data_IF_623690962263
#
_entry.id   IF_623690962263
#
_cell.length_a   1.000
_cell.length_b   1.000
_cell.length_c   1.000
_cell.angle_alpha   90.00
_cell.angle_beta   90.00
_cell.angle_gamma   90.00
#
_symmetry.space_group_name_H-M   'P 1'
#
loop_
_entity.id
_entity.type
_entity.pdbx_description
1 polymer ?
#
# COMPACT_ATOMS: atom_id res chain seq x y z
N UNK A 1 -1.64 35.85 -30.35
CA UNK A 1 -1.91 34.62 -29.49
C UNK A 1 -0.59 34.01 -28.81
N UNK A 2 -0.11 33.61 -27.08
CA UNK A 2 0.43 33.84 -26.78
C UNK A 2 1.04 31.98 -27.28
N UNK A 3 2.25 31.51 -27.70
CA UNK A 3 2.28 30.12 -27.76
C UNK A 3 2.33 29.46 -26.33
N UNK A 4 1.75 28.58 -26.01
CA UNK A 4 1.83 27.76 -24.66
C UNK A 4 3.17 26.73 -24.81
N UNK A 5 4.39 27.35 -24.13
CA UNK A 5 5.82 26.85 -24.37
C UNK A 5 5.26 25.52 -23.34
N UNK A 6 6.17 24.48 -23.74
CA UNK A 6 5.98 23.11 -23.56
C UNK A 6 6.30 23.31 -21.57
N UNK A 7 7.23 24.47 -21.45
CA UNK A 7 7.59 24.85 -19.87
C UNK A 7 6.13 24.86 -19.39
N UNK A 8 5.30 25.73 -19.65
CA UNK A 8 4.08 25.82 -18.47
C UNK A 8 3.12 24.06 -18.57
N UNK A 9 2.83 23.27 -20.07
CA UNK A 9 2.24 22.60 -19.58
C UNK A 9 3.00 21.27 -18.70
N UNK A 10 4.81 20.90 -18.78
CA UNK A 10 5.33 20.39 -17.60
C UNK A 10 5.16 21.06 -16.08
N UNK A 11 4.75 22.50 -15.81
CA UNK A 11 4.54 23.24 -14.95
C UNK A 11 3.12 22.68 -14.46
N UNK A 12 2.39 22.23 -15.18
CA UNK A 12 1.06 22.06 -14.99
C UNK A 12 0.58 20.42 -14.34
N UNK A 13 1.34 19.82 -15.23
CA UNK A 13 1.22 18.27 -14.98
C UNK A 13 2.54 17.98 -13.78
N UNK A 14 3.16 18.67 -13.34
CA UNK A 14 3.99 18.60 -11.84
C UNK A 14 3.39 18.96 -10.34
N UNK A 15 2.37 20.38 -11.39
CA UNK A 15 1.62 21.01 -10.03
C UNK A 15 0.28 20.22 -9.71
N UNK A 16 -0.35 19.25 -10.42
CA UNK A 16 -1.82 18.21 -10.17
C UNK A 16 -1.53 17.28 -9.06
N UNK A 17 -0.42 16.58 -8.48
CA UNK A 17 0.01 15.68 -7.78
C UNK A 17 0.04 15.84 -6.59
N UNK A 18 0.28 17.52 -6.18
CA UNK A 18 0.15 18.20 -4.64
C UNK A 18 -1.17 18.02 -4.09
N UNK A 19 -2.47 18.28 -4.79
CA UNK A 19 -3.64 17.91 -4.54
C UNK A 19 -4.19 17.02 -3.74
N UNK A 20 -3.60 15.80 -4.62
CA UNK A 20 -4.04 14.72 -3.92
C UNK A 20 -3.70 13.76 -3.30
N UNK A 21 -2.70 14.55 -2.71
CA UNK A 21 -1.72 14.46 -1.24
C UNK A 21 -2.29 15.07 0.11
N UNK A 22 -3.39 16.04 -0.64
CA UNK A 22 -3.73 17.06 0.84
C UNK A 22 -5.01 16.70 1.70
N UNK A 23 -5.74 15.28 0.98
CA UNK A 23 -6.77 14.63 1.15
C UNK A 23 -6.49 13.29 2.10
N UNK A 24 -5.29 13.05 3.01
CA UNK A 24 -4.95 12.43 3.74
C UNK A 24 -5.49 12.51 5.65
N UNK A 25 -6.91 11.98 5.52
CA UNK A 25 -7.23 12.71 6.51
C UNK A 25 -6.68 12.78 7.94
N UNK A 26 -6.67 13.90 8.85
CA UNK A 26 -6.19 14.17 10.06
C UNK A 26 -5.92 13.09 10.25
N UNK A 27 -4.99 12.22 10.85
CA UNK A 27 -4.80 11.06 11.96
C UNK A 27 -5.85 11.13 13.19
N UNK A 28 -6.98 10.93 13.52
CA UNK A 28 -7.83 11.03 14.46
C UNK A 28 -7.28 10.04 15.53
N UNK A 29 -6.40 10.98 16.78
CA UNK A 29 -5.10 9.97 17.92
C UNK A 29 -5.84 8.88 18.30
N UNK A 30 -5.87 7.67 18.16
CA UNK A 30 -6.65 6.77 18.48
C UNK A 30 -7.13 6.66 20.13
N UNK A 31 -7.93 6.67 20.66
CA UNK A 31 -8.04 6.74 22.66
C UNK A 31 -7.31 5.73 23.33
N UNK A 32 -6.06 6.27 23.92
CA UNK A 32 -4.99 5.07 24.73
C UNK A 32 -6.36 3.83 25.10
N UNK A 33 -5.92 2.46 24.51
CA UNK A 33 -6.40 1.40 25.30
C UNK A 33 -7.89 1.53 24.46
N UNK A 34 -8.25 2.12 23.51
CA UNK A 34 -9.41 1.62 23.10
C UNK A 34 -9.14 1.44 21.22
N UNK A 35 -10.06 0.26 20.75
CA UNK A 35 -9.58 0.19 19.49
C UNK A 35 -11.22 0.46 18.45
N UNK A 36 -11.07 1.77 17.92
CA UNK A 36 -11.95 2.46 16.61
C UNK A 36 -11.96 2.08 15.61
N UNK A 37 -12.13 0.87 14.77
CA UNK A 37 -12.05 0.70 13.57
C UNK A 37 -12.29 1.45 12.76
N UNK A 38 -13.33 2.14 12.48
CA UNK A 38 -13.85 3.71 12.02
C UNK A 38 -12.98 4.47 12.15
N UNK A 39 -12.19 4.52 12.76
CA UNK A 39 -10.95 5.80 13.45
C UNK A 39 -9.16 5.15 13.32
N UNK A 40 -9.06 4.44 12.26
CA UNK A 40 -8.06 3.54 12.06
C UNK A 40 -7.75 3.60 10.53
N UNK A 41 -6.75 4.05 10.09
CA UNK A 41 -6.58 3.46 8.77
C UNK A 41 -6.05 1.78 8.68
N UNK A 42 -5.63 1.48 9.36
CA UNK A 42 -5.53 -0.32 9.36
C UNK A 42 -6.91 -1.32 9.57
N UNK A 43 -6.33 -2.40 9.68
CA UNK A 43 -7.62 -3.50 9.93
C UNK A 43 -7.17 -4.07 11.54
N UNK A 44 -8.41 -4.28 12.28
CA UNK A 44 -7.96 -5.07 13.57
C UNK A 44 -8.73 -6.28 13.17
N UNK A 45 -8.19 -7.60 13.76
CA UNK A 45 -8.72 -9.15 14.09
C UNK A 45 -8.72 -9.11 14.98
N UNK A 46 -9.88 -9.25 15.50
CA UNK A 46 -9.77 -10.00 16.87
C UNK A 46 -9.98 -11.54 17.13
N UNK A 47 -9.74 -12.46 18.10
CA UNK A 47 -9.68 -14.12 18.27
C UNK A 47 -9.40 -14.18 19.67
N UNK A 48 -9.71 -15.65 19.69
CA UNK A 48 -9.11 -16.22 21.26
C UNK A 48 -8.39 -17.59 21.00
N UNK A 49 -7.83 -17.39 22.39
CA UNK A 49 -6.65 -18.97 21.97
C UNK A 49 -7.81 -19.58 23.34
N UNK A 50 -7.27 -21.32 22.39
CA UNK A 50 -8.08 -22.29 23.12
C UNK A 50 -7.26 -22.32 24.39
N UNK A 51 -5.87 -22.27 24.65
CA UNK A 51 -5.43 -22.31 25.81
C UNK A 51 -5.46 -21.39 27.23
N UNK A 52 -6.33 -20.30 26.52
CA UNK A 52 -6.37 -18.87 27.76
C UNK A 52 -8.26 -18.65 27.08
N UNK A 53 -9.31 -19.49 27.22
CA UNK A 53 -10.25 -18.84 27.04
C UNK A 53 -11.11 -17.37 27.85
N UNK A 54 -10.48 -17.29 28.81
CA UNK A 54 -10.85 -15.62 29.30
C UNK A 54 -10.14 -14.71 29.04
N UNK A 55 -9.03 -14.67 27.69
CA UNK A 55 -8.38 -13.49 26.95
C UNK A 55 -9.04 -13.44 25.74
N UNK A 56 -9.31 -12.03 25.69
CA UNK A 56 -9.79 -11.79 24.00
C UNK A 56 -8.16 -11.19 23.21
N UNK A 57 -7.76 -11.23 21.98
CA UNK A 57 -6.41 -10.97 21.50
C UNK A 57 -6.95 -9.95 20.06
N UNK A 58 -6.38 -9.24 19.65
CA UNK A 58 -6.51 -8.33 18.77
C UNK A 58 -5.08 -8.54 17.77
N UNK A 59 -5.21 -8.49 16.72
CA UNK A 59 -4.34 -7.81 15.85
C UNK A 59 -4.27 -7.06 14.84
N UNK A 60 -3.48 -5.46 15.33
CA UNK A 60 -3.93 -4.48 14.57
C UNK A 60 -2.72 -4.53 13.19
N UNK A 61 -3.30 -3.84 11.99
CA UNK A 61 -2.39 -4.63 11.11
C UNK A 61 -2.92 -3.17 9.51
N UNK A 62 -1.67 -2.44 9.52
CA UNK A 62 -1.86 -0.87 8.20
C UNK A 62 -2.12 -1.31 6.95
N UNK A 63 -2.03 -2.97 6.85
CA UNK A 63 -2.42 -3.59 5.59
C UNK A 63 -4.21 -4.02 5.75
N UNK A 64 -4.66 -2.95 4.52
CA UNK A 64 -6.20 -3.56 4.52
C UNK A 64 -6.77 -4.86 3.53
N UNK A 65 -5.92 -4.80 2.51
CA UNK A 65 -6.31 -5.38 1.28
C UNK A 65 -6.31 -6.68 1.29
N UNK A 66 -5.57 -7.46 1.32
CA UNK A 66 -4.75 -9.00 1.09
C UNK A 66 -4.64 -9.70 2.83
N UNK A 67 -3.80 -8.97 3.01
CA UNK A 67 -3.11 -9.85 4.45
C UNK A 67 -3.79 -10.04 5.72
N UNK A 68 -5.45 -9.32 5.80
CA UNK A 68 -6.21 -9.46 6.99
C UNK A 68 -6.65 -10.62 6.74
N UNK A 69 -6.99 -11.03 5.71
CA UNK A 69 -7.70 -12.14 5.13
C UNK A 69 -6.86 -13.52 4.68
N UNK A 70 -5.73 -13.12 5.08
CA UNK A 70 -4.89 -14.51 4.81
C UNK A 70 -4.52 -14.08 6.49
N UNK A 71 -4.41 -13.90 7.40
CA UNK A 71 -4.56 -13.91 9.00
C UNK A 71 -5.72 -14.14 9.46
N UNK A 72 -6.72 -13.65 8.75
CA UNK A 72 -8.45 -14.82 8.70
C UNK A 72 -8.52 -16.07 8.84
N UNK A 73 -7.54 -16.78 8.00
CA UNK A 73 -7.56 -17.78 7.78
C UNK A 73 -6.67 -18.24 7.42
N UNK A 74 -5.36 -18.02 8.72
CA UNK A 74 -4.21 -18.51 9.09
C UNK A 74 -4.84 -19.27 10.44
N UNK A 75 -5.21 -17.54 11.41
CA UNK A 75 -5.69 -17.97 12.49
C UNK A 75 -6.24 -19.31 13.01
N UNK A 76 -7.31 -20.03 12.14
CA UNK A 76 -8.30 -21.35 12.46
C UNK A 76 -7.11 -22.32 12.52
N UNK A 77 -6.37 -22.00 11.30
CA UNK A 77 -5.59 -23.39 11.39
C UNK A 77 -4.08 -23.36 12.37
N UNK A 78 -4.19 -22.72 12.93
CA UNK A 78 -3.24 -22.75 14.31
C UNK A 78 -4.32 -22.79 15.81
N UNK A 79 -5.40 -23.44 15.24
CA UNK A 79 -6.33 -23.26 16.62
C UNK A 79 -6.90 -21.78 17.63
N UNK A 80 -6.61 -21.15 16.63
CA UNK A 80 -7.46 -19.76 17.45
C UNK A 80 -8.26 -19.58 16.89
N UNK A 81 -9.30 -19.18 17.73
CA UNK A 81 -11.11 -19.22 17.10
C UNK A 81 -11.27 -17.73 16.63
N UNK A 82 -11.65 -17.41 15.56
CA UNK A 82 -12.11 -15.93 15.61
C UNK A 82 -13.25 -15.56 16.53
N UNK A 83 -12.79 -14.37 16.93
CA UNK A 83 -13.88 -13.40 17.92
C UNK A 83 -14.43 -12.57 16.82
N UNK A 84 -15.88 -11.94 17.09
CA UNK A 84 -16.99 -10.97 16.40
C UNK A 84 -16.04 -9.48 16.88
N UNK A 85 -15.97 -9.02 15.34
CA UNK A 85 -15.89 -7.45 15.63
C UNK A 85 -16.63 -6.26 16.56
N UNK A 86 -16.26 -6.03 17.70
CA UNK A 86 -17.24 -5.19 18.80
C UNK A 86 -17.81 -4.16 17.81
N UNK A 87 -19.57 -4.10 18.23
CA UNK A 87 -19.81 -3.64 17.67
C UNK A 87 -19.57 -1.92 17.63
N UNK A 88 -19.76 -1.07 16.49
CA UNK A 88 -19.77 0.46 17.16
C UNK A 88 -20.59 1.09 18.00
N UNK A 89 -21.29 0.74 18.10
CA UNK A 89 -22.42 0.92 19.57
C UNK A 89 -21.77 0.93 20.62
N UNK A 90 -20.96 -0.35 21.10
CA UNK A 90 -20.68 -0.37 22.32
C UNK A 90 -18.89 -0.47 22.88
N UNK A 91 -19.31 1.09 23.34
CA UNK A 91 -17.89 1.69 23.91
C UNK A 91 -16.85 0.34 24.83
N UNK A 92 -17.70 -0.40 25.45
CA UNK A 92 -16.95 -1.07 26.43
C UNK A 92 -16.56 -2.46 25.86
N UNK A 93 -17.00 -2.70 24.92
CA UNK A 93 -16.38 -3.71 23.77
C UNK A 93 -15.53 -3.28 23.12
N UNK A 94 -15.08 -2.22 22.70
CA UNK A 94 -13.93 -1.57 22.12
C UNK A 94 -12.97 -0.70 23.13
N UNK A 95 -13.31 -0.74 24.45
CA UNK A 95 -12.13 -0.78 25.30
C UNK A 95 -11.51 -1.04 26.11
N UNK A 96 -10.28 -0.97 26.86
CA UNK A 96 -9.56 -1.99 27.74
C UNK A 96 -8.57 -2.84 26.90
N UNK A 97 -8.39 -2.10 25.91
CA UNK A 97 -7.73 -3.51 24.86
C UNK A 97 -6.18 -2.65 25.70
N UNK A 98 -5.12 -3.36 25.63
CA UNK A 98 -3.43 -3.29 26.42
C UNK A 98 -2.46 -4.07 24.96
N UNK A 99 -1.73 -3.35 24.85
CA UNK A 99 -1.13 -3.56 23.38
C UNK A 99 -0.04 -4.14 24.08
N UNK A 100 1.09 -5.52 23.77
CA UNK A 100 2.04 -6.18 24.55
C UNK A 100 2.69 -6.19 23.57
N UNK A 101 2.63 -6.34 21.92
CA UNK A 101 3.65 -6.30 21.19
C UNK A 101 3.73 -5.45 19.71
N UNK A 102 4.86 -5.61 18.89
CA UNK A 102 4.43 -5.35 17.93
C UNK A 102 5.21 -6.11 17.10
N UNK A 103 5.50 -6.47 15.86
CA UNK A 103 5.51 -7.49 14.94
C UNK A 103 6.06 -6.70 13.98
N UNK A 104 7.68 -6.44 13.55
CA UNK A 104 8.19 -6.52 12.41
C UNK A 104 9.22 -6.88 11.71
N UNK A 105 9.18 -7.16 10.34
CA UNK A 105 10.05 -8.19 9.99
C UNK A 105 10.92 -7.41 8.54
N UNK A 106 12.22 -7.31 8.66
CA UNK A 106 12.77 -6.52 7.51
C UNK A 106 12.37 -4.91 7.24
N UNK A 107 12.09 -4.42 8.12
CA UNK A 107 11.45 -2.81 8.65
C UNK A 107 10.35 -2.99 8.07
N UNK A 108 9.92 -4.07 7.43
CA UNK A 108 7.61 -3.74 7.38
C UNK A 108 6.82 -4.29 8.60
N UNK A 109 6.54 -3.45 8.96
CA UNK A 109 5.36 -3.56 10.08
C UNK A 109 4.86 -4.68 9.61
N UNK A 110 4.35 -5.92 10.75
CA UNK A 110 3.64 -7.25 9.99
C UNK A 110 2.10 -7.01 11.04
N UNK A 111 2.22 -6.83 12.51
CA UNK A 111 1.13 -6.29 13.32
C UNK A 111 1.31 -5.81 14.74
N UNK A 112 0.59 -5.04 15.08
CA UNK A 112 0.68 -4.60 16.67
C UNK A 112 -0.51 -6.01 17.13
N UNK A 113 0.45 -6.46 18.59
CA UNK A 113 -0.57 -7.33 19.22
C UNK A 113 -1.09 -6.68 20.14
N UNK A 114 -2.27 -7.07 20.64
CA UNK A 114 -3.02 -6.33 21.72
C UNK A 114 -3.90 -7.32 22.57
N UNK A 115 -4.26 -7.38 23.63
CA UNK A 115 -4.81 -8.27 24.68
C UNK A 115 -5.87 -7.28 25.63
N UNK A 116 -7.29 -8.84 26.05
CA UNK A 116 -7.97 -7.57 26.65
C UNK A 116 -8.60 -8.82 27.66
N UNK A 117 -8.61 -8.82 28.64
CA UNK A 117 -9.11 -10.04 29.81
C UNK A 117 -10.83 -9.75 30.05
N UNK A 118 -11.34 -11.44 29.35
CA UNK A 118 -12.57 -11.02 29.52
C UNK A 118 -13.09 -11.39 31.01
N UNK A 119 -13.68 -10.31 31.57
CA UNK A 119 -14.19 -10.01 32.64
C UNK A 119 -15.49 -11.01 32.99
N UNK A 120 -16.05 -11.44 32.25
CA UNK A 120 -16.95 -12.05 32.59
C UNK A 120 -16.56 -13.67 33.19
N UNK A 121 -15.30 -14.19 32.70
CA UNK A 121 -14.68 -15.62 33.16
C UNK A 121 -14.05 -15.07 34.27
N UNK A 122 -13.95 -13.91 34.62
CA UNK A 122 -13.28 -13.64 36.02
C UNK A 122 -14.24 -13.60 37.25
N UNK A 123 -14.90 -15.37 37.39
CA UNK A 123 -15.79 -15.70 38.63
C UNK A 123 -15.10 -14.62 39.86
N UNK A 124 -16.16 -13.67 40.48
CA UNK A 124 -16.01 -13.21 41.53
C UNK A 124 -14.92 -11.75 41.77
N UNK A 125 -14.93 -10.74 41.11
CA UNK A 125 -14.31 -10.14 42.01
C UNK A 125 -15.39 -9.57 43.30
N UNK A 126 -15.07 -9.97 43.89
CA UNK A 126 -15.37 -9.58 45.23
C UNK A 126 -16.01 -8.01 45.35
N UNK A 127 -16.97 -7.58 44.98
CA UNK A 127 -17.41 -6.06 45.00
C UNK A 127 -17.20 -5.43 46.39
N UNK A 128 -16.52 -5.24 46.86
CA UNK A 128 -16.18 -4.31 48.13
C UNK A 128 -17.15 -3.47 48.00
N UNK A 129 -18.31 -3.72 49.19
CA UNK A 129 -19.46 -2.46 49.29
C UNK A 129 -18.84 -1.36 49.57
N UNK A 130 -19.20 -0.21 48.42
CA UNK A 130 -18.83 0.62 47.94
C UNK A 130 -18.76 1.66 49.72
N UNK A 131 -19.72 1.53 51.05
CA UNK A 131 -19.76 1.89 52.17
C UNK A 131 -19.04 2.21 53.00
N UNK A 132 -17.61 0.95 52.33
CA UNK A 132 -16.79 0.61 53.63
C UNK A 132 -15.29 1.63 52.91
N UNK A 133 -15.38 2.73 51.94
CA UNK A 133 -14.53 3.23 51.24
C UNK A 133 -14.36 5.03 52.38
N UNK A 134 -13.61 5.14 53.29
CA UNK A 134 -13.37 6.32 54.17
C UNK A 134 -13.29 7.18 53.09
N UNK A 135 -14.41 8.24 53.00
CA UNK A 135 -13.64 9.36 51.75
C UNK A 135 -12.19 10.22 51.99
N UNK A 136 -11.94 10.21 53.15
CA UNK A 136 -10.70 11.16 53.77
C UNK A 136 -9.34 10.97 53.05
N UNK A 137 -9.02 10.06 52.19
CA UNK A 137 -7.86 9.78 51.61
C UNK A 137 -7.74 10.12 49.98
N UNK A 138 -8.01 11.21 49.29
CA UNK A 138 -7.26 11.10 47.79
C UNK A 138 -6.13 10.32 46.93
N UNK A 139 -5.81 8.71 47.68
CA UNK A 139 -5.23 8.44 46.97
C UNK A 139 -6.03 7.60 45.78
N UNK A 140 -6.38 8.22 44.72
CA UNK A 140 -6.43 7.59 43.56
C UNK A 140 -5.81 6.82 43.06
N UNK A 141 -4.99 5.93 43.61
CA UNK A 141 -3.64 4.74 42.95
C UNK A 141 -4.67 3.90 42.49
N UNK A 142 -5.27 3.95 40.89
CA UNK A 142 -6.24 3.07 40.25
C UNK A 142 -5.21 1.76 41.30
N UNK A 143 -6.03 0.51 41.76
CA UNK A 143 -5.76 -0.84 41.97
C UNK A 143 -5.72 -1.20 40.57
N UNK A 144 -3.65 -1.19 40.53
CA UNK A 144 -3.70 -2.13 39.37
C UNK A 144 -3.87 -3.45 39.64
N UNK A 145 -5.25 -3.94 39.46
CA UNK A 145 -5.75 -5.14 39.48
C UNK A 145 -4.52 -5.81 38.94
N UNK A 146 -3.90 -7.17 38.94
CA UNK A 146 -3.08 -7.51 37.76
C UNK A 146 -3.86 -8.51 36.71
N UNK A 147 -4.49 -7.38 35.89
CA UNK A 147 -4.78 -8.20 34.65
C UNK A 147 -3.37 -9.53 34.34
N UNK A 148 -4.09 -10.68 34.40
CA UNK A 148 -3.32 -11.92 34.08
C UNK A 148 -2.37 -11.31 32.84
N UNK A 149 -1.20 -11.66 32.57
CA UNK A 149 -0.53 -11.02 31.28
C UNK A 149 -0.52 -12.52 30.48
N UNK A 150 -0.74 -12.37 28.69
CA UNK A 150 -1.31 -13.53 28.42
C UNK A 150 -0.20 -14.48 28.34
N UNK A 151 0.46 -15.80 28.26
CA UNK A 151 0.91 -17.04 28.40
C UNK A 151 2.08 -16.33 27.55
N UNK A 152 3.58 -16.64 27.65
CA UNK A 152 4.80 -16.39 26.42
C UNK A 152 4.51 -17.02 25.05
N UNK A 153 3.83 -18.65 25.60
CA UNK A 153 3.69 -19.58 24.50
C UNK A 153 2.63 -18.93 23.43
N UNK A 154 1.36 -18.55 23.98
CA UNK A 154 0.46 -17.74 22.97
C UNK A 154 1.31 -16.66 22.28
N UNK A 155 2.22 -16.26 22.95
CA UNK A 155 2.09 -15.28 22.20
C UNK A 155 3.44 -15.23 21.03
N UNK A 156 3.79 -16.00 21.88
CA UNK A 156 4.99 -17.14 20.96
C UNK A 156 4.46 -17.59 19.32
N UNK A 157 3.57 -18.33 19.65
CA UNK A 157 2.63 -18.45 18.38
C UNK A 157 2.50 -17.56 17.72
N UNK A 158 1.31 -16.43 17.91
CA UNK A 158 1.15 -15.12 17.39
C UNK A 158 1.90 -14.52 16.70
N UNK A 159 3.22 -14.11 16.96
CA UNK A 159 4.86 -14.25 16.90
C UNK A 159 5.16 -14.94 15.65
N UNK A 160 4.93 -16.46 15.60
CA UNK A 160 5.26 -17.01 14.50
C UNK A 160 4.55 -16.86 13.55
N UNK A 161 3.12 -16.75 13.52
CA UNK A 161 1.96 -16.23 12.57
C UNK A 161 2.58 -15.11 11.64
N UNK A 162 2.70 -14.12 12.16
CA UNK A 162 3.36 -12.56 11.77
C UNK A 162 4.28 -12.99 11.32
N UNK A 163 5.69 -13.32 11.57
CA UNK A 163 6.79 -13.96 10.97
C UNK A 163 6.54 -14.52 9.37
N UNK A 164 5.52 -15.50 9.86
CA UNK A 164 5.70 -16.82 8.76
C UNK A 164 5.03 -16.07 7.54
N UNK A 165 3.93 -15.30 8.15
CA UNK A 165 3.06 -14.42 6.93
C UNK A 165 3.66 -13.00 6.42
N UNK A 166 3.84 -12.94 5.21
CA UNK A 166 4.07 -11.48 4.77
C UNK A 166 3.10 -10.73 3.80
N UNK A 167 2.72 -9.30 4.14
CA UNK A 167 1.71 -8.72 3.55
C UNK A 167 2.39 -8.84 1.66
N UNK A 168 3.20 -9.34 1.45
CA UNK A 168 3.24 -9.32 -0.32
C UNK A 168 2.76 -8.92 -1.37
N UNK A 169 1.35 -9.29 -1.49
CA UNK A 169 0.49 -8.62 -2.28
C UNK A 169 -0.08 -7.27 -2.21
N UNK A 170 -0.17 -7.10 -0.79
CA UNK A 170 -0.43 -5.30 -0.23
C UNK A 170 0.57 -4.62 -0.81
N UNK A 171 2.01 -5.11 -0.57
CA UNK A 171 3.02 -4.90 -0.83
C UNK A 171 3.34 -4.03 -2.12
N UNK A 172 2.73 -5.56 -2.92
CA UNK A 172 3.14 -5.23 -4.64
C UNK A 172 1.63 -3.98 -5.39
N UNK A 173 0.80 -4.17 -4.65
CA UNK A 173 -0.43 -3.34 -4.62
C UNK A 173 -0.14 -1.65 -4.56
N UNK A 174 0.57 -1.48 -3.37
CA UNK A 174 1.19 -0.16 -2.90
C UNK A 174 2.36 -0.01 -3.85
N UNK A 175 3.08 -0.70 -4.69
CA UNK A 175 3.90 -0.45 -5.61
C UNK A 175 3.22 0.19 -6.76
N UNK A 176 2.44 -0.90 -6.93
CA UNK A 176 1.77 -0.69 -8.22
C UNK A 176 1.14 0.38 -8.47
N UNK A 177 0.28 1.12 -7.37
CA UNK A 177 -0.10 2.27 -7.06
C UNK A 177 0.68 3.57 -7.21
N UNK A 178 1.89 3.20 -6.56
CA UNK A 178 3.44 4.75 -6.86
C UNK A 178 3.47 4.15 -8.26
N UNK A 179 3.75 3.37 -9.32
CA UNK A 179 4.05 3.53 -10.50
C UNK A 179 3.64 3.67 -11.58
N UNK A 180 2.25 3.56 -11.32
CA UNK A 180 1.15 3.50 -12.48
C UNK A 180 1.07 4.91 -12.76
N UNK A 181 0.87 5.96 -11.89
CA UNK A 181 1.01 7.37 -11.87
C UNK A 181 2.14 7.89 -12.78
N UNK A 182 2.75 7.38 -12.85
CA UNK A 182 4.50 7.67 -13.02
C UNK A 182 4.54 7.28 -14.60
N UNK A 183 4.08 6.13 -14.60
CA UNK A 183 3.93 6.12 -15.93
C UNK A 183 2.99 6.08 -16.76
N UNK A 184 1.74 6.96 -15.94
CA UNK A 184 0.90 7.31 -17.21
C UNK A 184 1.67 9.33 -17.34
N UNK A 185 1.81 9.77 -16.59
CA UNK A 185 2.47 10.64 -16.70
C UNK A 185 3.51 10.52 -17.93
N UNK A 186 4.61 9.78 -18.19
CA UNK A 186 5.29 9.35 -18.83
C UNK A 186 4.81 9.49 -19.91
N UNK A 187 3.60 8.42 -20.47
CA UNK A 187 2.70 7.85 -21.17
C UNK A 187 1.59 9.37 -22.25
N UNK A 188 1.34 10.50 -21.36
CA UNK A 188 0.70 11.44 -21.82
C UNK A 188 1.63 12.38 -22.27
N UNK A 189 3.00 12.51 -21.77
CA UNK A 189 4.36 13.32 -22.51
C UNK A 189 4.86 12.69 -23.27
N UNK A 190 5.27 11.09 -23.77
CA UNK A 190 5.19 11.09 -24.84
C UNK A 190 4.09 11.28 -26.15
N UNK A 191 2.81 11.33 -26.10
CA UNK A 191 1.76 11.45 -26.64
C UNK A 191 1.26 13.23 -27.21
N UNK A 192 1.78 14.03 -26.45
CA UNK A 192 1.88 15.04 -26.54
C UNK A 192 2.93 15.68 -27.36
N UNK A 193 4.39 15.03 -27.24
CA UNK A 193 5.39 15.13 -27.95
C UNK A 193 4.86 14.61 -29.66
N UNK A 194 4.28 13.51 -29.63
CA UNK A 194 4.18 12.76 -31.09
C UNK A 194 3.37 13.65 -31.84
N UNK A 195 2.21 14.42 -30.92
CA UNK A 195 1.52 15.22 -31.30
C UNK A 195 1.58 16.42 -32.03
N UNK A 196 2.84 17.05 -31.53
CA UNK A 196 3.28 18.36 -31.55
C UNK A 196 4.11 18.15 -32.95
N UNK A 197 4.84 16.73 -33.15
CA UNK A 197 5.70 16.28 -34.34
C UNK A 197 4.52 16.28 -35.45
N UNK A 198 3.19 16.05 -35.18
CA UNK A 198 2.88 15.65 -36.12
C UNK A 198 2.25 16.77 -37.01
N UNK A 199 1.51 17.75 -36.09
CA UNK A 199 1.16 19.19 -36.10
C UNK A 199 2.39 19.67 -36.69
N UNK A 200 3.91 19.92 -36.47
CA UNK A 200 4.72 20.45 -36.90
C UNK A 200 4.79 19.63 -38.88
N UNK A 201 4.72 18.41 -38.67
CA UNK A 201 4.62 18.37 -40.06
C UNK A 201 3.79 18.60 -41.43
N UNK A 202 2.43 18.71 -40.43
CA UNK A 202 0.75 18.13 -41.55
C UNK A 202 0.86 19.87 -41.05
N UNK A 203 0.91 20.76 -40.24
CA UNK A 203 0.36 22.06 -40.22
C UNK A 203 0.66 23.05 -40.98
N UNK A 204 2.47 22.89 -42.02
CA UNK A 204 3.06 23.61 -42.90
C UNK A 204 2.78 23.55 -43.68
N UNK A 205 1.40 23.16 -44.71
CA UNK A 205 0.98 23.18 -45.87
C UNK A 205 0.17 24.82 -45.71
N UNK A 206 0.39 26.05 -46.20
CA UNK A 206 -0.38 26.56 -46.29
C UNK A 206 -1.15 26.51 -46.94
N UNK A 207 -2.69 26.54 -47.04
CA UNK A 207 -3.46 26.82 -48.42
C UNK A 207 -2.60 28.00 -48.78
N UNK A 208 -2.17 27.71 -50.42
CA UNK A 208 -2.16 28.62 -51.04
C UNK A 208 -3.91 28.88 -51.84
N UNK A 209 -4.25 29.59 -51.07
CA UNK A 209 -5.12 30.55 -52.29
C UNK A 209 -4.76 31.10 -53.36
N UNK A 210 -4.53 29.86 -53.95
CA UNK A 210 -4.30 30.28 -55.43
C UNK A 210 -6.10 30.55 -55.65
N UNK A 211 -7.05 31.65 -55.91
CA UNK A 211 -7.75 31.88 -56.69
C UNK A 211 -7.42 33.84 -56.59
N UNK A 212 -7.45 34.25 -57.34
CA UNK A 212 -7.71 34.25 -58.92
C UNK A 212 -7.49 35.74 -59.18
N UNK A 213 -7.10 36.12 -60.27
CA UNK A 213 -7.25 37.11 -61.12
C UNK A 213 -6.77 38.77 -60.58
N UNK A 214 -5.77 39.59 -60.42
CA UNK A 214 -5.87 40.49 -61.33
C UNK A 214 -4.26 40.79 -61.97
N UNK A 215 -4.39 40.93 -63.41
CA UNK A 215 -3.46 40.82 -64.44
C UNK A 215 -2.58 42.20 -64.77
N UNK A 216 -1.18 41.79 -64.90
CA UNK A 216 -0.08 43.20 -65.27
C UNK A 216 0.77 43.84 -64.85
N UNK A 217 2.07 43.02 -64.10
CA UNK A 217 3.41 44.22 -64.06
C UNK A 217 4.21 42.70 -64.74
N UNK A 218 5.21 43.15 -66.36
CA UNK A 218 6.36 42.63 -66.49
C UNK A 218 7.12 41.62 -65.97
N UNK A 219 7.76 40.92 -66.52
CA UNK A 219 9.10 39.81 -66.44
C UNK A 219 10.14 41.35 -66.33
N UNK A 220 10.85 40.94 -65.25
CA UNK A 220 12.10 41.51 -64.60
C UNK A 220 13.31 40.19 -64.20
N UNK A 221 14.14 39.69 -65.27
CA UNK A 221 15.20 39.20 -65.24
C UNK A 221 15.92 38.52 -64.01
N UNK A 222 16.14 37.71 -63.86
CA UNK A 222 16.52 36.53 -63.30
C UNK A 222 18.72 36.45 -62.97
N UNK A 223 18.53 37.55 -62.26
CA UNK A 223 20.31 37.27 -61.98
C UNK A 223 20.48 36.36 -61.44
N UNK A 224 20.76 35.28 -61.35
CA UNK A 224 21.73 34.41 -61.04
C UNK A 224 23.07 34.46 -60.20
N UNK A 225 22.79 35.01 -58.75
CA UNK A 225 23.77 35.33 -58.31
C UNK A 225 24.05 33.79 -57.28
N UNK A 226 25.13 33.22 -57.56
CA UNK A 226 25.99 32.07 -57.24
C UNK A 226 25.89 32.23 -55.52
N UNK A 227 25.34 31.77 -54.75
CA UNK A 227 25.78 31.42 -53.51
C UNK A 227 26.64 30.38 -53.19
N UNK A 228 28.27 30.74 -53.13
CA UNK A 228 29.10 30.13 -53.06
C UNK A 228 29.27 29.31 -51.79
N UNK A 229 29.76 28.17 -52.03
CA UNK A 229 30.20 26.82 -50.74
C UNK A 229 30.39 27.64 -49.44
N UNK A 230 30.53 27.15 -48.36
CA UNK A 230 31.11 27.07 -46.81
C UNK A 230 30.90 25.33 -46.03
N UNK A 231 32.49 25.29 -46.32
CA UNK A 231 32.91 23.50 -45.41
C UNK A 231 32.00 23.34 -44.02
N UNK A 232 31.19 21.95 -44.37
CA UNK A 232 30.60 21.22 -43.27
C UNK A 232 32.07 20.88 -42.97
N UNK A 233 32.61 21.29 -41.96
CA UNK A 233 33.71 20.22 -41.05
C UNK A 233 33.52 19.26 -40.21
N UNK A 234 33.44 18.07 -41.12
CA UNK A 234 33.17 16.83 -40.07
C UNK A 234 33.88 17.23 -38.65
N UNK A 235 33.32 16.77 -37.78
CA UNK A 235 33.40 17.09 -36.68
C UNK A 235 33.34 15.49 -36.26
N UNK A 236 34.22 14.67 -36.31
CA UNK A 236 34.52 12.92 -35.80
C UNK A 236 33.95 12.96 -33.94
N UNK A 237 32.94 12.59 -33.40
CA UNK A 237 33.10 11.91 -32.11
C UNK A 237 34.18 11.45 -31.36
N UNK A 238 34.70 11.60 -30.94
CA UNK A 238 36.13 10.68 -30.71
C UNK A 238 35.42 10.33 -29.39
N UNK A 239 35.40 9.01 -29.26
CA UNK A 239 34.94 7.97 -28.41
C UNK A 239 36.43 7.70 -27.60
N UNK A 240 36.57 8.71 -26.47
CA UNK A 240 37.42 8.00 -24.89
C UNK A 240 36.81 7.29 -24.46
N UNK A 241 37.29 6.26 -24.53
CA UNK A 241 37.90 5.33 -23.31
C UNK A 241 37.64 4.75 -22.66
N UNK A 242 37.66 3.64 -22.57
CA UNK A 242 36.93 3.28 -21.07
C UNK A 242 38.38 2.75 -19.94
N UNK A 243 37.93 3.06 -18.92
CA UNK A 243 38.61 2.65 -18.07
C UNK A 243 38.01 1.88 -16.65
N UNK A 244 38.01 0.64 -16.86
CA UNK A 244 38.57 0.06 -15.48
C UNK A 244 37.66 -0.12 -14.42
N UNK A 245 36.16 -1.14 -14.94
CA UNK A 245 35.66 -1.90 -13.88
C UNK A 245 36.34 -3.14 -13.68
N UNK A 246 37.15 -2.97 -12.85
CA UNK A 246 37.71 -4.11 -11.64
C UNK A 246 38.45 -3.64 -10.41
N UNK A 247 37.07 -3.94 -10.00
CA UNK A 247 37.44 -4.95 -8.71
C UNK A 247 36.56 -4.56 -7.20
N UNK A 248 36.22 -5.06 -6.55
CA UNK A 248 35.37 -5.29 -5.13
C UNK A 248 33.54 -5.27 -5.29
N UNK A 249 32.71 -6.32 -5.44
CA UNK A 249 32.51 -7.02 -4.38
C UNK A 249 31.64 -8.40 -5.16
N UNK A 250 32.21 -9.71 -4.79
CA UNK A 250 31.57 -10.89 -5.08
C UNK A 250 30.44 -10.67 -4.11
N UNK A 251 29.04 -10.66 -4.33
CA UNK A 251 28.14 -11.01 -3.45
C UNK A 251 28.13 -12.28 -3.69
N UNK A 252 28.00 -13.16 -2.36
CA UNK A 252 27.89 -14.17 -2.20
C UNK A 252 26.30 -14.75 -2.96
N UNK A 253 26.39 -15.88 -3.48
CA UNK A 253 25.46 -16.09 -4.14
C UNK A 253 24.02 -17.11 -3.21
N UNK A 254 23.85 -16.60 -2.63
CA UNK A 254 22.62 -17.42 -2.00
C UNK A 254 21.54 -17.39 -3.23
N UNK A 255 21.67 -18.67 -3.81
CA UNK A 255 21.17 -19.54 -4.43
C UNK A 255 19.39 -19.87 -3.97
N UNK A 256 18.41 -18.61 -4.07
CA UNK A 256 17.30 -18.36 -3.29
C UNK A 256 16.75 -19.21 -4.75
N UNK A 257 16.16 -20.31 -4.43
CA UNK A 257 15.69 -21.26 -5.97
C UNK A 257 13.65 -20.67 -5.04
N UNK A 258 14.05 -19.24 -5.77
CA UNK A 258 13.09 -18.18 -6.16
C UNK A 258 11.50 -18.92 -7.20
N UNK A 259 11.76 -19.74 -7.77
CA UNK A 259 10.86 -20.05 -9.13
C UNK A 259 9.90 -21.47 -8.37
N UNK A 260 10.28 -21.62 -7.07
CA UNK A 260 9.47 -23.13 -7.08
C UNK A 260 7.74 -22.79 -5.89
N UNK A 261 7.85 -21.03 -5.36
CA UNK A 261 7.12 -21.00 -4.35
C UNK A 261 5.63 -20.21 -4.90
N UNK A 262 5.99 -19.83 -5.95
CA UNK A 262 5.08 -19.36 -7.27
C UNK A 262 4.00 -20.39 -7.39
N UNK A 263 4.83 -21.49 -7.80
CA UNK A 263 3.53 -22.47 -8.74
C UNK A 263 3.17 -23.15 -7.72
N UNK A 264 3.39 -23.45 -6.65
CA UNK A 264 2.67 -24.16 -5.32
C UNK A 264 1.80 -23.74 -4.83
N UNK A 265 1.69 -22.46 -4.59
CA UNK A 265 0.54 -22.02 -4.18
C UNK A 265 -1.03 -21.61 -5.39
N UNK A 266 -0.56 -21.92 -6.67
CA UNK A 266 -1.56 -21.84 -7.61
C UNK A 266 -2.62 -22.96 -7.78
N UNK A 267 -1.50 -24.62 -7.62
CA UNK A 267 -1.74 -25.40 -7.41
C UNK A 267 -2.89 -26.40 -6.57
N UNK A 268 -2.84 -25.59 -5.19
CA UNK A 268 -3.78 -25.85 -3.85
C UNK A 268 -5.24 -25.03 -4.02
N UNK A 269 -4.96 -24.00 -4.82
CA UNK A 269 -5.91 -23.31 -4.81
C UNK A 269 -7.25 -23.97 -5.99
N UNK A 270 -6.80 -24.86 -6.63
CA UNK A 270 -7.42 -25.22 -7.81
C UNK A 270 -8.04 -26.55 -7.34
N UNK A 271 -7.65 -27.61 -6.12
CA UNK A 271 -7.65 -28.22 -5.50
C UNK A 271 -8.93 -28.71 -4.64
N UNK A 272 -8.84 -26.89 -3.91
CA UNK A 272 -10.06 -26.72 -2.99
C UNK A 272 -11.22 -26.11 -3.58
N UNK A 273 -11.11 -26.08 -4.83
CA UNK A 273 -12.25 -25.61 -5.67
C UNK A 273 -12.86 -26.67 -6.06
N UNK A 274 -12.39 -27.86 -6.17
CA UNK A 274 -13.27 -28.90 -6.78
C UNK A 274 -13.68 -30.35 -5.77
N UNK A 275 -13.24 -29.83 -4.73
CA UNK A 275 -13.79 -30.59 -3.48
C UNK A 275 -15.68 -29.99 -3.03
N UNK A 276 -15.54 -28.58 -3.70
CA UNK A 276 -16.66 -27.85 -2.78
C UNK A 276 -18.31 -28.15 -3.82
N UNK A 277 -17.98 -29.20 -5.07
CA UNK A 277 -19.35 -29.35 -6.03
C UNK A 277 -20.04 -30.83 -5.41
N UNK A 278 -19.40 -31.34 -4.33
CA UNK A 278 -20.02 -32.69 -4.25
C UNK A 278 -21.26 -32.65 -2.67
N UNK A 279 -21.91 -31.88 -2.17
CA UNK A 279 -22.55 -31.67 -0.79
C UNK A 279 -23.73 -30.61 -1.28
N UNK A 280 -24.46 -31.71 -2.09
CA UNK A 280 -25.87 -31.02 -2.01
C UNK A 280 -27.15 -31.92 -2.41
N UNK A 281 -26.88 -33.15 -2.60
CA UNK A 281 -27.90 -33.94 -3.00
C UNK A 281 -28.10 -34.91 -2.16
N UNK A 282 -28.17 -34.88 -0.70
CA UNK A 282 -29.16 -35.90 0.45
C UNK A 282 -29.53 -34.80 1.38
N UNK A 283 -30.60 -34.15 1.03
CA UNK A 283 -31.80 -34.38 1.72
C UNK A 283 -33.69 -33.96 1.38
N UNK A 284 -33.52 -35.43 0.95
CA UNK A 284 -34.74 -35.72 0.84
C UNK A 284 -35.55 -36.39 1.56
N UNK A 285 -35.95 -36.49 2.67
CA UNK A 285 -36.98 -37.18 3.46
C UNK A 285 -37.47 -36.46 4.62
#
# INVERSE_FOLDING_TARGET
MRPLTVTNLILLTLTLPSSALAQFPFVLRQVPGCQYPSLSFGTFIYFTSPNEPGSEFAIYTGWTHYYPNVLKAILPTRGFALAKQPAATKKEEMCGWTQVDSVSVLGFHRGDVSWKANVNHSEAIVRVPPYLINPTHPSRRAVQQHRPHPRKETLAEIHSILRRNSPDADIAILILEIIAPILGCVSVVVLILLMMRFLVRHGCCPTDNDDDDTDDAEPQDIELSSINGRSISSIAPQYEQADSFADLQKPEQVKVKSDEWFFTASSKIKELRSSSSYSQDEMGL
#
